data_IF_658264327384
#
_entry.id   IF_658264327384
#
_cell.length_a   1.000
_cell.length_b   1.000
_cell.length_c   1.000
_cell.angle_alpha   90.00
_cell.angle_beta   90.00
_cell.angle_gamma   90.00
#
_symmetry.space_group_name_H-M   'P 1'
#
loop_
_entity.id
_entity.type
_entity.pdbx_description
1 polymer ?
#
# COMPACT_ATOMS: atom_id res chain seq x y z
N UNK A 1 -24.22 2.06 0.33
CA UNK A 1 -24.54 1.04 0.24
C UNK A 1 -24.06 0.21 -0.92
N UNK A 2 -24.22 0.69 -2.33
CA UNK A 2 -23.50 0.29 -3.40
C UNK A 2 -22.24 0.42 -3.41
N UNK A 3 -21.32 1.43 -3.34
CA UNK A 3 -20.09 1.39 -3.03
C UNK A 3 -19.06 0.73 -1.93
N UNK A 4 -19.56 0.25 -1.18
CA UNK A 4 -19.32 -0.15 0.00
C UNK A 4 -19.04 -1.52 -0.58
N UNK A 5 -20.23 -2.63 -0.98
CA UNK A 5 -19.96 -3.56 -1.82
C UNK A 5 -19.08 -3.92 -2.85
N UNK A 6 -19.22 -3.06 -3.73
CA UNK A 6 -18.10 -2.96 -4.40
C UNK A 6 -16.27 -2.51 -3.97
N UNK A 7 -16.08 -1.71 -3.16
CA UNK A 7 -14.95 -1.08 -1.97
C UNK A 7 -14.84 -3.09 -1.71
N UNK A 8 -15.33 -3.60 -1.07
CA UNK A 8 -14.88 -4.94 -0.65
C UNK A 8 -14.81 -5.88 -1.36
N UNK A 9 -15.45 -5.92 -2.86
CA UNK A 9 -15.14 -6.85 -3.66
C UNK A 9 -13.69 -6.38 -4.47
N UNK A 10 -13.59 -4.91 -4.81
CA UNK A 10 -11.92 -4.74 -4.96
C UNK A 10 -10.75 -5.06 -4.05
N UNK A 11 -11.35 -4.64 -3.13
CA UNK A 11 -10.36 -5.17 -1.74
C UNK A 11 -9.75 -6.31 -1.58
N UNK A 12 -10.96 -7.81 -1.65
CA UNK A 12 -10.60 -9.00 -1.23
C UNK A 12 -9.45 -9.34 -3.01
N UNK A 13 -9.84 -8.68 -3.82
CA UNK A 13 -8.97 -8.50 -4.97
C UNK A 13 -7.68 -7.68 -4.81
N UNK A 14 -7.26 -6.86 -3.95
CA UNK A 14 -6.14 -6.13 -3.32
C UNK A 14 -5.60 -7.11 -2.34
N UNK A 15 -6.44 -7.75 -1.39
CA UNK A 15 -5.62 -8.41 -1.14
C UNK A 15 -5.16 -9.64 -1.29
N UNK A 16 -5.55 -10.78 -2.41
CA UNK A 16 -5.24 -11.51 -3.53
C UNK A 16 -4.19 -11.05 -4.41
N UNK A 17 -4.42 -9.52 -4.73
CA UNK A 17 -3.11 -9.30 -5.33
C UNK A 17 -1.68 -8.76 -4.93
N UNK A 18 -1.84 -8.41 -3.48
CA UNK A 18 -0.40 -8.32 -2.84
C UNK A 18 -0.12 -9.79 -2.36
N UNK A 19 -1.10 -10.34 -2.12
CA UNK A 19 -0.77 -11.88 -1.88
C UNK A 19 -0.11 -12.82 -3.52
N UNK A 20 -0.15 -11.75 -4.44
CA UNK A 20 0.36 -12.44 -5.92
C UNK A 20 1.56 -11.56 -6.29
N UNK A 21 1.89 -10.83 -5.30
CA UNK A 21 3.57 -9.78 -5.94
C UNK A 21 4.38 -10.70 -5.25
N UNK A 22 4.52 -11.77 -4.29
CA UNK A 22 5.61 -13.02 -3.65
C UNK A 22 5.49 -14.18 -5.32
N UNK A 23 4.27 -13.70 -6.58
CA UNK A 23 4.40 -15.30 -7.29
C UNK A 23 5.42 -14.99 -8.76
N UNK A 24 6.07 -13.98 -8.38
CA UNK A 24 6.73 -13.80 -9.96
C UNK A 24 8.35 -13.96 -9.27
N UNK A 25 8.74 -15.12 -8.93
CA UNK A 25 9.73 -15.74 -9.89
C UNK A 25 10.58 -16.30 -8.40
N UNK A 26 10.34 -17.82 -9.11
CA UNK A 26 11.17 -19.20 -8.60
C UNK A 26 11.12 -20.52 -9.46
N UNK A 27 12.44 -20.44 -10.10
CA UNK A 27 11.98 -21.78 -10.35
C UNK A 27 12.63 -23.17 -9.41
N UNK A 28 11.92 -24.06 -9.45
CA UNK A 28 12.24 -25.45 -8.70
C UNK A 28 13.09 -25.33 -7.87
N UNK A 29 13.11 -26.23 -6.50
CA UNK A 29 13.52 -27.00 -5.99
C UNK A 29 12.97 -27.97 -4.33
N UNK A 30 12.65 -29.04 -4.53
CA UNK A 30 11.79 -29.36 -3.43
C UNK A 30 12.58 -29.62 -2.63
N UNK A 31 12.26 -29.85 -1.12
CA UNK A 31 11.74 -30.50 -0.03
C UNK A 31 11.81 -30.51 1.66
N UNK A 32 11.10 -31.03 2.31
CA UNK A 32 11.18 -31.18 3.10
C UNK A 32 9.95 -30.75 4.13
N UNK A 33 9.17 -31.62 4.77
CA UNK A 33 7.83 -31.28 6.08
C UNK A 33 7.10 -30.72 6.17
N UNK A 34 5.80 -31.98 6.02
CA UNK A 34 4.43 -31.37 7.02
C UNK A 34 4.80 -31.42 8.14
N UNK A 35 4.36 -30.30 9.05
CA UNK A 35 4.14 -30.27 10.34
C UNK A 35 2.53 -30.37 11.08
N UNK A 36 1.96 -31.57 11.57
CA UNK A 36 0.68 -31.50 11.80
C UNK A 36 -0.17 -30.38 12.43
N UNK A 37 -1.30 -30.49 12.62
CA UNK A 37 -2.10 -29.16 13.38
C UNK A 37 -1.99 -28.80 14.92
N UNK A 38 -1.66 -30.04 15.64
CA UNK A 38 -1.00 -30.20 16.81
C UNK A 38 0.00 -29.41 17.54
N UNK A 39 1.12 -29.25 16.63
CA UNK A 39 2.02 -28.46 17.03
C UNK A 39 2.22 -27.08 16.81
N UNK A 40 1.17 -26.37 16.09
CA UNK A 40 0.39 -25.11 15.96
C UNK A 40 -0.16 -24.19 17.37
N UNK A 41 -0.44 -25.70 18.25
CA UNK A 41 -1.02 -24.69 19.32
C UNK A 41 0.25 -24.78 20.47
N UNK A 42 1.39 -25.45 20.41
CA UNK A 42 2.65 -25.03 21.47
C UNK A 42 3.02 -24.16 21.10
N UNK A 43 3.20 -23.58 19.89
CA UNK A 43 4.09 -22.36 19.46
C UNK A 43 2.81 -21.23 19.89
N UNK A 44 1.71 -21.11 20.26
CA UNK A 44 1.07 -20.17 20.90
C UNK A 44 0.91 -19.34 21.95
N UNK A 45 1.77 -20.27 23.22
CA UNK A 45 2.00 -19.84 24.94
C UNK A 45 3.21 -18.94 24.91
N UNK A 46 4.40 -18.77 23.97
CA UNK A 46 5.79 -18.05 24.01
C UNK A 46 5.27 -17.03 23.96
N UNK A 47 5.08 -16.14 24.79
CA UNK A 47 5.10 -14.36 24.93
C UNK A 47 6.15 -13.96 24.81
N UNK A 48 7.04 -13.66 24.01
CA UNK A 48 8.33 -12.14 23.72
C UNK A 48 8.85 -12.44 22.36
N UNK A 49 9.06 -11.60 21.16
CA UNK A 49 9.05 -11.17 20.38
C UNK A 49 8.77 -11.68 18.92
N UNK A 50 7.58 -10.94 18.39
CA UNK A 50 6.63 -11.61 17.20
C UNK A 50 5.98 -9.97 16.48
N UNK A 51 7.40 -9.16 16.17
CA UNK A 51 7.05 -7.78 15.09
C UNK A 51 7.29 -8.48 13.96
N UNK A 52 8.34 -10.14 13.82
CA UNK A 52 8.99 -9.86 12.07
C UNK A 52 8.72 -11.24 11.41
N UNK A 53 7.13 -11.28 11.56
CA UNK A 53 6.38 -12.60 10.60
C UNK A 53 5.10 -11.93 9.64
N UNK A 54 5.61 -11.85 8.73
CA UNK A 54 4.28 -11.43 7.10
C UNK A 54 3.58 -13.36 6.65
N UNK A 55 2.60 -12.77 5.96
CA UNK A 55 1.90 -13.81 5.70
C UNK A 55 1.24 -14.04 4.26
N UNK A 56 2.30 -15.51 3.77
CA UNK A 56 2.24 -15.62 2.39
C UNK A 56 1.56 -16.91 2.06
N UNK A 57 0.13 -16.32 0.92
CA UNK A 57 -0.83 -17.19 0.79
C UNK A 57 -0.18 -17.99 -0.84
N UNK A 58 -0.19 -19.18 -0.26
CA UNK A 58 0.24 -20.69 -1.47
C UNK A 58 -0.66 -20.45 -2.70
N UNK A 59 -0.63 -20.13 -4.11
CA UNK A 59 -1.36 -19.64 -4.89
C UNK A 59 -2.15 -21.31 -5.32
N UNK A 60 -1.12 -22.18 -5.07
CA UNK A 60 -1.74 -23.89 -6.03
C UNK A 60 -2.46 -24.54 -4.64
N UNK A 61 -2.15 -24.27 -3.39
CA UNK A 61 -3.05 -25.19 -2.68
C UNK A 61 -3.85 -24.05 -1.23
N UNK A 62 -3.74 -22.70 -1.32
CA UNK A 62 -4.53 -21.63 -0.44
C UNK A 62 -3.82 -22.33 0.93
N UNK A 63 -2.49 -22.90 1.27
CA UNK A 63 -1.30 -22.81 2.37
C UNK A 63 -1.24 -21.38 2.58
N UNK A 64 -1.75 -20.88 3.38
CA UNK A 64 -1.26 -19.72 4.66
C UNK A 64 0.19 -20.17 5.29
N UNK A 65 1.41 -19.67 4.70
CA UNK A 65 2.61 -20.00 5.10
C UNK A 65 3.06 -18.59 6.38
N UNK A 66 3.01 -18.65 7.17
CA UNK A 66 4.08 -17.13 8.21
C UNK A 66 5.11 -17.85 7.26
N UNK A 67 5.81 -16.49 7.02
CA UNK A 67 7.38 -16.43 6.57
C UNK A 67 7.87 -15.08 7.22
N UNK A 68 8.94 -15.68 7.42
CA UNK A 68 9.82 -14.78 8.01
C UNK A 68 10.10 -13.13 7.75
N UNK A 69 10.43 -12.40 7.80
CA UNK A 69 10.80 -10.98 7.06
C UNK A 69 12.13 -11.11 5.97
N UNK A 70 13.05 -12.19 6.65
CA UNK A 70 14.27 -12.73 5.94
C UNK A 70 13.63 -13.42 4.62
N UNK A 71 12.70 -13.79 4.30
CA UNK A 71 12.36 -14.71 3.05
C UNK A 71 11.34 -13.59 1.67
N UNK A 72 11.06 -12.26 2.11
CA UNK A 72 10.50 -11.30 1.33
C UNK A 72 11.45 -10.40 0.67
N UNK A 73 11.18 -10.24 -0.54
CA UNK A 73 12.36 -9.76 -1.69
C UNK A 73 12.98 -8.05 -1.26
N UNK A 74 12.33 -7.59 -0.87
CA UNK A 74 12.36 -6.04 -0.24
C UNK A 74 11.81 -5.98 1.14
N UNK A 75 12.33 -6.62 2.22
CA UNK A 75 12.20 -7.03 3.37
C UNK A 75 11.31 -6.95 4.19
N UNK A 76 10.71 -6.32 5.48
CA UNK A 76 9.39 -6.48 6.25
C UNK A 76 8.62 -5.31 5.62
N UNK A 77 7.62 -5.93 5.96
CA UNK A 77 6.29 -5.01 5.14
C UNK A 77 5.67 -3.99 6.34
N UNK A 78 5.87 -3.09 6.30
CA UNK A 78 5.24 -1.72 6.77
C UNK A 78 4.13 -0.84 6.33
N UNK A 79 3.04 -0.69 6.78
CA UNK A 79 1.80 -0.44 6.57
C UNK A 79 1.72 0.97 7.07
N UNK A 80 1.65 2.40 6.64
CA UNK A 80 1.36 3.52 7.09
C UNK A 80 -0.41 4.05 6.24
N UNK A 81 -0.82 5.15 7.52
CA UNK A 81 -1.85 5.60 7.05
C UNK A 81 -1.67 6.83 7.00
N UNK A 82 -2.58 8.14 5.85
CA UNK A 82 -2.47 9.15 6.18
C UNK A 82 -3.51 9.68 7.38
N UNK A 83 -4.63 11.07 7.27
CA UNK A 83 -5.73 11.17 7.84
C UNK A 83 -6.67 11.13 7.02
N UNK A 84 -7.12 10.79 5.62
CA UNK A 84 -7.97 11.32 4.96
C UNK A 84 -9.11 10.03 5.24
N UNK A 85 -8.44 8.76 5.77
CA UNK A 85 -9.37 7.16 5.72
C UNK A 85 -8.62 6.06 7.28
N UNK A 86 -8.06 6.84 8.23
CA UNK A 86 -7.73 5.83 9.28
C UNK A 86 -8.18 4.45 9.45
N UNK A 87 -9.52 4.72 9.22
CA UNK A 87 -10.39 3.22 9.46
C UNK A 87 -10.07 1.72 8.48
N UNK A 88 -9.97 2.91 7.18
CA UNK A 88 -9.70 1.85 6.04
C UNK A 88 -8.34 0.90 5.38
N UNK A 89 -6.89 1.35 6.37
CA UNK A 89 -5.95 1.45 6.72
C UNK A 89 -5.86 0.14 7.83
N UNK A 90 -6.61 0.56 9.12
CA UNK A 90 -6.85 -0.47 10.23
C UNK A 90 -7.14 -1.74 9.67
N UNK A 91 -8.59 -1.80 8.61
CA UNK A 91 -9.15 -2.57 7.91
C UNK A 91 -8.58 -3.57 7.24
N UNK A 92 -7.65 -2.85 6.06
CA UNK A 92 -6.49 -3.43 5.47
C UNK A 92 -5.55 -4.05 6.58
N UNK A 93 -4.97 -3.65 6.99
CA UNK A 93 -3.93 -4.30 8.35
C UNK A 93 -4.53 -5.42 8.84
N UNK A 94 -5.47 -5.30 9.77
CA UNK A 94 -6.10 -6.71 10.31
C UNK A 94 -6.41 -7.70 9.37
N UNK A 95 -6.54 -7.49 7.73
CA UNK A 95 -6.87 -8.73 6.76
C UNK A 95 -5.41 -8.98 6.39
N UNK A 96 -4.49 -8.37 6.23
CA UNK A 96 -2.99 -8.54 6.00
C UNK A 96 -2.27 -9.16 7.35
N UNK A 97 -2.49 -9.28 8.03
CA UNK A 97 -2.44 -9.69 9.67
C UNK A 97 -1.20 -8.76 10.15
N UNK A 98 -1.10 -7.23 9.49
CA UNK A 98 0.29 -6.37 9.95
C UNK A 98 -0.59 -5.40 10.71
N UNK A 99 0.72 -5.27 11.50
CA UNK A 99 0.64 -3.93 12.16
C UNK A 99 -0.12 -2.90 11.52
N UNK A 100 -0.45 -1.18 11.86
CA UNK A 100 -0.04 -0.10 11.66
C UNK A 100 0.98 0.26 12.08
N UNK A 101 2.09 1.26 11.34
CA UNK A 101 3.59 1.37 11.87
C UNK A 101 3.19 2.87 12.49
N UNK A 102 3.36 3.19 13.11
CA UNK A 102 3.54 4.45 14.21
C UNK A 102 3.84 5.43 13.05
N UNK A 103 3.09 6.98 13.28
CA UNK A 103 3.60 7.86 11.98
C UNK A 103 2.73 8.92 12.58
N UNK A 104 3.09 10.06 12.52
CA UNK A 104 2.11 11.44 13.51
C UNK A 104 2.29 11.88 12.23
N UNK A 105 0.77 12.49 11.66
CA UNK A 105 1.09 13.67 11.76
C UNK A 105 -0.04 14.59 12.07
N UNK A 106 0.85 16.24 11.88
CA UNK A 106 0.37 17.48 12.51
C UNK A 106 0.23 18.25 11.38
N UNK A 107 -0.61 19.23 12.02
CA UNK A 107 -1.18 20.62 11.00
C UNK A 107 -0.80 22.00 11.86
N UNK A 108 0.73 22.64 10.94
CA UNK A 108 1.11 23.77 12.07
C UNK A 108 0.09 24.80 11.64
N UNK A 109 -0.36 25.94 12.80
CA UNK A 109 -0.77 27.16 12.56
C UNK A 109 -1.39 27.46 11.07
N UNK A 110 0.07 27.64 10.05
CA UNK A 110 -0.57 28.46 9.10
C UNK A 110 -1.15 27.35 7.70
N UNK A 111 -1.40 25.86 8.01
CA UNK A 111 -2.04 25.41 7.33
C UNK A 111 -0.57 24.41 6.39
N UNK A 112 0.13 24.45 7.23
CA UNK A 112 0.96 23.06 6.93
C UNK A 112 1.33 22.08 7.77
N UNK A 113 1.59 20.40 6.60
CA UNK A 113 1.31 19.60 6.75
C UNK A 113 2.68 18.94 7.57
N UNK A 114 3.01 18.35 8.66
CA UNK A 114 4.35 17.76 9.55
C UNK A 114 3.81 16.54 9.57
N UNK A 115 5.71 15.51 9.22
CA UNK A 115 4.89 14.25 9.42
C UNK A 115 6.18 13.69 9.71
N UNK A 116 5.83 12.74 10.98
CA UNK A 116 6.90 12.21 11.78
C UNK A 116 6.68 10.50 12.01
N UNK A 117 7.85 10.18 10.78
CA UNK A 117 7.80 8.66 11.20
C UNK A 117 8.55 8.19 12.67
N UNK A 118 7.76 6.95 13.36
CA UNK A 118 8.54 6.87 14.70
C UNK A 118 9.23 5.77 14.38
N UNK A 119 9.01 4.76 13.54
CA UNK A 119 9.79 3.41 13.08
C UNK A 119 11.17 3.87 12.40
N UNK A 120 11.30 3.22 11.58
CA UNK A 120 12.71 2.73 11.02
C UNK A 120 12.14 1.73 9.92
N UNK A 121 12.00 2.62 8.99
CA UNK A 121 11.95 2.12 7.06
C UNK A 121 13.17 1.33 6.50
N UNK A 122 13.91 1.61 6.61
CA UNK A 122 15.17 1.15 6.03
C UNK A 122 14.97 -0.35 5.59
N UNK A 123 15.60 -0.99 4.29
CA UNK A 123 15.41 -1.73 3.44
C UNK A 123 14.20 -2.40 3.72
N UNK A 124 12.86 -1.78 4.04
CA UNK A 124 11.58 -2.16 4.22
C UNK A 124 10.68 -2.16 3.01
N UNK A 125 9.30 -2.78 2.57
CA UNK A 125 8.62 -2.84 1.50
C UNK A 125 7.27 -1.96 2.36
N UNK A 126 7.49 -0.56 2.27
CA UNK A 126 6.19 0.49 2.58
C UNK A 126 5.21 0.88 1.80
N UNK A 127 4.20 0.51 2.45
CA UNK A 127 2.65 1.02 2.08
C UNK A 127 2.09 2.06 2.15
N UNK A 128 1.68 3.23 1.67
CA UNK A 128 0.74 4.02 2.53
C UNK A 128 -0.66 4.37 1.69
N UNK A 129 -1.63 3.91 2.31
CA UNK A 129 -3.26 4.20 2.30
C UNK A 129 -3.27 5.62 2.13
N UNK A 130 -3.66 6.30 1.45
CA UNK A 130 -4.18 7.77 1.62
C UNK A 130 -4.77 7.76 0.14
N UNK A 131 -6.67 8.02 0.25
CA UNK A 131 -6.94 8.30 -0.10
C UNK A 131 -7.04 10.17 -1.00
N UNK A 132 -6.99 10.39 -1.45
CA UNK A 132 -6.38 11.78 -2.04
C UNK A 132 -7.71 12.50 -2.49
N UNK A 133 -9.47 12.10 -2.32
CA UNK A 133 -10.47 12.43 -2.15
C UNK A 133 -11.40 13.61 -1.40
N UNK A 134 -12.33 14.19 -1.78
CA UNK A 134 -13.04 14.74 -0.39
C UNK A 134 -12.78 14.39 0.82
N UNK A 135 -13.40 15.37 2.00
CA UNK A 135 -13.42 16.75 2.06
C UNK A 135 -12.08 17.51 0.85
N UNK A 136 -10.76 17.43 1.51
CA UNK A 136 -9.42 18.07 1.01
C UNK A 136 -8.52 17.59 0.25
N UNK A 137 -9.13 17.17 -1.33
CA UNK A 137 -7.93 16.58 -2.12
C UNK A 137 -6.46 16.68 -2.26
N UNK A 138 -6.10 18.82 -2.07
CA UNK A 138 -4.56 18.85 -2.08
C UNK A 138 -4.68 19.02 -0.87
N UNK A 139 -4.97 18.97 0.62
CA UNK A 139 -4.16 18.49 1.58
C UNK A 139 -3.51 16.98 1.65
N UNK A 140 -4.92 16.61 1.42
CA UNK A 140 -4.38 14.48 1.56
C UNK A 140 -3.11 14.39 0.98
N UNK A 141 -3.14 15.12 -1.08
CA UNK A 141 -2.07 14.52 -1.92
C UNK A 141 -0.98 15.13 -1.48
N UNK A 142 -0.82 16.38 -0.77
CA UNK A 142 0.29 17.29 -0.02
C UNK A 142 0.87 16.03 1.15
N UNK A 143 -0.16 15.76 1.87
CA UNK A 143 0.17 14.43 3.23
C UNK A 143 0.91 13.58 2.28
N UNK A 144 0.00 13.02 1.75
CA UNK A 144 0.84 11.80 1.04
C UNK A 144 2.27 11.84 0.21
N UNK A 145 2.19 12.88 -0.41
CA UNK A 145 3.76 13.62 -1.23
C UNK A 145 4.74 13.62 -0.17
N UNK A 146 4.67 14.35 1.16
CA UNK A 146 5.20 14.74 2.50
C UNK A 146 6.03 13.30 2.63
N UNK A 147 4.83 12.51 2.99
CA UNK A 147 4.84 11.02 3.72
C UNK A 147 5.38 10.07 3.04
N UNK A 148 5.58 10.40 1.90
CA UNK A 148 6.43 9.42 0.49
C UNK A 148 7.77 9.86 0.82
N UNK A 149 7.98 11.23 0.52
CA UNK A 149 9.49 11.86 0.69
C UNK A 149 10.02 11.30 1.38
N UNK A 150 9.61 11.42 3.30
CA UNK A 150 10.17 10.87 4.66
C UNK A 150 10.62 9.63 4.21
N UNK A 151 9.68 8.56 3.76
CA UNK A 151 10.49 7.19 3.42
C UNK A 151 11.15 7.13 2.54
N UNK A 152 11.56 7.69 1.36
CA UNK A 152 12.20 7.72 0.21
C UNK A 152 13.92 8.17 1.23
N UNK A 153 13.67 9.37 2.40
CA UNK A 153 14.76 9.63 2.82
C UNK A 153 14.83 8.93 4.29
N UNK A 154 14.56 8.11 4.79
CA UNK A 154 14.50 6.95 5.79
C UNK A 154 14.97 6.25 4.92
N UNK A 155 15.22 5.52 3.54
CA UNK A 155 16.15 4.30 3.43
C UNK A 155 15.12 3.14 3.25
N UNK A 156 13.37 3.30 2.67
CA UNK A 156 12.90 2.77 2.24
C UNK A 156 13.71 1.66 0.77
N UNK A 157 13.05 0.86 0.95
CA UNK A 157 13.53 -0.28 -0.42
C UNK A 157 12.79 0.25 -1.25
N UNK A 158 11.04 -0.31 -1.40
CA UNK A 158 10.65 0.23 -2.10
C UNK A 158 9.08 1.14 -1.31
N UNK A 159 8.16 2.08 -2.64
CA UNK A 159 7.34 2.59 -1.92
C UNK A 159 6.36 2.57 -2.77
N UNK A 160 4.69 1.87 -2.11
CA UNK A 160 3.89 1.55 -2.92
C UNK A 160 3.05 2.11 -2.23
N UNK A 161 2.35 3.48 -2.75
CA UNK A 161 1.19 4.02 -2.22
C UNK A 161 -0.07 3.68 -3.06
N UNK A 162 -1.22 3.60 -1.76
CA UNK A 162 -2.19 3.19 -2.34
C UNK A 162 -3.29 3.73 -1.68
N UNK A 163 -4.07 4.56 -3.14
CA UNK A 163 -4.90 5.65 -3.35
C UNK A 163 -6.20 5.13 -3.87
N UNK A 164 -7.04 4.21 -3.22
CA UNK A 164 -8.01 3.81 -3.41
C UNK A 164 -8.85 4.83 -3.98
N UNK A 165 -9.18 5.70 -3.76
CA UNK A 165 -9.65 6.82 -4.40
C UNK A 165 -8.80 8.32 -5.07
N UNK A 166 -8.23 7.96 -6.59
CA UNK A 166 -7.40 8.84 -7.51
C UNK A 166 -8.15 10.11 -7.66
N UNK A 167 -7.82 10.99 -7.24
CA UNK A 167 -7.96 12.78 -6.83
C UNK A 167 -7.54 13.45 -8.14
N UNK A 168 -8.32 14.03 -8.44
CA UNK A 168 -8.19 14.38 -9.88
C UNK A 168 -8.68 13.91 -11.31
N UNK A 169 -9.11 12.39 -10.85
CA UNK A 169 -8.75 11.56 -11.88
C UNK A 169 -10.15 11.83 -13.40
N UNK A 170 -10.77 12.94 -13.31
CA UNK A 170 -11.71 13.32 -14.02
C UNK A 170 -11.43 14.35 -14.84
N UNK A 171 -9.72 15.35 -14.82
CA UNK A 171 -9.36 15.73 -15.37
C UNK A 171 -8.16 15.01 -16.20
N UNK A 172 -8.25 13.88 -16.66
CA UNK A 172 -7.55 12.91 -17.41
C UNK A 172 -7.32 13.55 -19.12
N UNK A 173 -8.29 14.02 -19.95
CA UNK A 173 -7.55 14.75 -20.79
C UNK A 173 -8.21 16.58 -20.81
N UNK A 174 -7.82 16.73 -21.93
CA UNK A 174 -7.61 18.02 -22.68
C UNK A 174 -9.34 18.52 -23.12
N UNK A 175 -9.90 19.14 -22.36
CA UNK A 175 -11.44 19.21 -22.58
C UNK A 175 -11.59 21.03 -23.37
N UNK A 176 -10.72 21.35 -23.26
CA UNK A 176 -10.63 22.94 -24.00
C UNK A 176 -8.85 23.30 -24.50
N UNK A 177 -8.90 24.13 -25.51
CA UNK A 177 -7.49 24.91 -25.15
C UNK A 177 -7.25 25.50 -23.91
N UNK A 178 -5.69 25.38 -24.09
CA UNK A 178 -5.53 25.66 -22.77
C UNK A 178 -5.93 25.04 -21.42
N UNK A 179 -6.60 24.00 -21.20
CA UNK A 179 -7.02 23.38 -19.88
C UNK A 179 -5.62 22.09 -19.80
N UNK A 180 -5.66 22.31 -18.43
CA UNK A 180 -4.31 21.16 -17.64
C UNK A 180 -5.07 19.79 -17.79
N UNK A 181 -4.29 18.79 -17.90
CA UNK A 181 -4.33 17.26 -17.55
C UNK A 181 -3.95 16.89 -16.36
N UNK A 182 -4.70 17.21 -15.29
CA UNK A 182 -4.22 17.37 -14.04
C UNK A 182 -3.70 15.82 -13.49
N UNK A 183 -4.92 14.87 -13.98
CA UNK A 183 -4.39 13.58 -13.56
C UNK A 183 -2.80 13.36 -13.48
N UNK A 184 -2.45 13.86 -14.91
CA UNK A 184 -0.88 13.39 -15.02
C UNK A 184 -0.29 14.11 -14.46
N UNK A 185 -0.38 15.12 -14.36
CA UNK A 185 0.74 15.84 -12.90
C UNK A 185 0.53 15.23 -11.99
N UNK A 186 -0.49 15.03 -11.47
CA UNK A 186 -0.31 14.22 -9.89
C UNK A 186 0.04 12.65 -10.40
N UNK A 187 0.11 12.08 -11.26
CA UNK A 187 0.60 10.99 -10.88
C UNK A 187 2.21 11.02 -11.59
N UNK A 188 2.90 12.21 -11.88
CA UNK A 188 3.74 12.47 -12.04
C UNK A 188 4.85 13.31 -10.48
N UNK A 189 4.03 13.93 -9.82
CA UNK A 189 4.17 13.74 -8.99
C UNK A 189 4.18 13.15 -7.48
N UNK A 190 3.80 12.05 -7.46
CA UNK A 190 3.68 10.80 -7.01
C UNK A 190 5.14 10.16 -7.66
N UNK A 191 5.53 9.63 -8.92
CA UNK A 191 6.81 9.47 -8.88
C UNK A 191 8.01 10.18 -8.59
N UNK A 192 7.70 11.66 -8.98
CA UNK A 192 9.16 12.54 -7.94
C UNK A 192 9.23 12.09 -6.86
N UNK A 193 8.15 12.05 -5.72
CA UNK A 193 8.11 11.88 -4.19
C UNK A 193 9.01 10.62 -4.55
N UNK A 194 8.75 9.85 -4.96
CA UNK A 194 9.49 8.29 -4.74
C UNK A 194 8.45 7.30 -4.83
N UNK A 195 7.00 7.42 -5.73
CA UNK A 195 6.48 6.02 -5.57
C UNK A 195 6.90 4.89 -7.00
N UNK A 196 6.92 3.68 -6.31
CA UNK A 196 7.67 2.78 -7.11
C UNK A 196 6.55 2.21 -7.79
N UNK A 197 5.18 2.05 -7.26
CA UNK A 197 3.82 2.01 -7.63
C UNK A 197 3.31 2.35 -6.70
N UNK A 198 1.62 2.56 -7.67
CA UNK A 198 0.77 2.58 -7.48
C UNK A 198 -0.59 1.73 -7.13
N UNK A 199 -1.39 1.64 -6.78
CA UNK A 199 -2.69 0.89 -6.65
C UNK A 199 -3.83 2.08 -6.48
N UNK A 200 -4.51 1.70 -7.16
CA UNK A 200 -5.93 2.46 -7.18
C UNK A 200 -7.27 1.42 -7.20
N UNK A 201 -8.38 1.92 -6.90
CA UNK A 201 -9.60 1.16 -7.40
C UNK A 201 -10.65 2.09 -8.49
N UNK A 202 -10.90 1.57 -8.85
CA UNK A 202 -12.06 2.34 -10.29
C UNK A 202 -12.04 3.48 -10.76
N UNK A 203 -10.37 3.42 -11.63
CA UNK A 203 -10.10 5.02 -12.11
C UNK A 203 -11.05 5.07 -13.49
N UNK A 204 -11.43 6.40 -13.04
CA UNK A 204 -12.09 7.32 -14.12
C UNK A 204 -12.01 6.87 -15.53
N UNK A 205 -10.63 6.60 -15.98
CA UNK A 205 -10.32 6.59 -17.38
C UNK A 205 -9.08 5.50 -16.79
N UNK A 206 -9.29 4.42 -17.73
CA UNK A 206 -8.03 3.19 -17.87
C UNK A 206 -7.06 3.33 -18.35
N UNK A 207 -6.84 4.97 -19.30
CA UNK A 207 -5.82 5.45 -19.95
C UNK A 207 -4.95 6.15 -18.99
N UNK A 208 -5.47 6.90 -17.73
CA UNK A 208 -4.43 7.12 -16.53
C UNK A 208 -3.26 6.26 -15.79
N UNK A 209 -3.59 4.71 -16.37
CA UNK A 209 -2.67 3.70 -15.99
C UNK A 209 -1.04 4.23 -16.90
N UNK A 210 -1.44 4.31 -18.27
CA UNK A 210 -0.70 4.83 -19.74
C UNK A 210 0.30 5.87 -19.68
N UNK A 211 -0.33 7.26 -18.44
CA UNK A 211 -0.03 8.24 -18.29
C UNK A 211 1.43 7.97 -17.66
N UNK A 212 1.86 7.12 -16.54
CA UNK A 212 3.35 7.02 -16.14
C UNK A 212 3.99 5.81 -16.48
N UNK A 213 5.30 5.72 -16.49
CA UNK A 213 6.25 4.82 -16.93
C UNK A 213 6.78 4.05 -16.03
N UNK A 214 5.75 4.09 -14.51
CA UNK A 214 6.01 3.39 -13.47
C UNK A 214 4.48 2.60 -13.56
N UNK A 215 4.75 1.48 -13.04
CA UNK A 215 2.95 0.40 -12.66
C UNK A 215 2.07 1.12 -12.07
N UNK A 216 1.38 1.30 -12.56
CA UNK A 216 -0.29 1.37 -11.58
C UNK A 216 -1.10 0.29 -11.91
N UNK A 217 -1.37 -0.53 -10.55
CA UNK A 217 -2.45 -1.27 -10.45
C UNK A 217 -3.88 -0.94 -10.36
N UNK A 218 -5.00 -0.73 -11.26
CA UNK A 218 -5.92 -0.08 -11.46
C UNK A 218 -6.80 -1.60 -10.77
N UNK A 219 -7.76 -1.51 -9.95
CA UNK A 219 -8.75 -2.86 -8.96
C UNK A 219 -9.77 -2.39 -9.95
N UNK A 220 -10.85 -3.04 -10.37
CA UNK A 220 -12.06 -3.47 -10.70
C UNK A 220 -13.17 -4.61 -9.79
#
# INVERSE_FOLDING_TARGET
MKREAMFRASFARFASHVGAWGRQRLFVAPTAGMVGVGALLALYSSREERSDCAVAVNPRNCAVRVITTEELPHGAIRLFTGTAHPQLAEQIASELGVGLSGCTTSTFKNGETGILVHESVRDCDVFIVQPTCNPKPNDYLMELLIMMDAMRRGGAARITAVVPLFGYARQDKKDQSRAPITAKLVADMLRLAGADRVITVDLHASQIQGFVTYPIDNLY
#
